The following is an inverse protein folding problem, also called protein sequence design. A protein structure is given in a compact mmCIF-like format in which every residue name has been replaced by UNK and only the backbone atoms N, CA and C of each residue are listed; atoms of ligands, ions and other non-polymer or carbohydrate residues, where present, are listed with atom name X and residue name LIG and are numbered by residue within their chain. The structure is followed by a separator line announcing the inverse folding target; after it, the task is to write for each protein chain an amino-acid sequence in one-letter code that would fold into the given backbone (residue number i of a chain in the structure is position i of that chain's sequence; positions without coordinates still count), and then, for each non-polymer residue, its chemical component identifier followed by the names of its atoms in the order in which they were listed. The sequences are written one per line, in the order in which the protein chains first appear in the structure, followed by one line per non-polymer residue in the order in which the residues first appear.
data_IF_750813467173
#
_entry.id   IF_750813467173
#
_cell.length_a   1.000
_cell.length_b   1.000
_cell.length_c   1.000
_cell.angle_alpha   90.00
_cell.angle_beta   90.00
_cell.angle_gamma   90.00
#
_symmetry.space_group_name_H-M   'P 1'
#
loop_
_entity.id
_entity.type
_entity.pdbx_description
1 polymer ?
#
# COMPACT_ATOMS: atom_id res chain seq x y z
N UNK A 1 -16.48 2.01 -7.08
CA UNK A 1 -17.05 3.12 -5.70
C UNK A 1 -15.55 3.56 -5.58
N UNK A 2 -15.52 4.45 -6.26
CA UNK A 2 -13.85 4.96 -6.66
C UNK A 2 -12.95 5.48 -5.08
N UNK A 3 -14.04 5.92 -4.06
CA UNK A 3 -13.36 6.49 -2.52
C UNK A 3 -12.97 5.37 -1.99
N UNK A 4 -12.99 3.38 -2.19
CA UNK A 4 -13.02 2.98 -1.26
C UNK A 4 -11.15 1.99 -2.00
N UNK A 5 -11.31 2.41 -3.42
CA UNK A 5 -9.94 2.22 -3.56
C UNK A 5 -8.96 3.34 -3.20
N UNK A 6 -9.32 4.23 -3.36
CA UNK A 6 -8.51 5.66 -2.73
C UNK A 6 -8.19 5.70 -1.00
N UNK A 7 -8.93 4.86 -1.01
CA UNK A 7 -8.67 5.13 0.74
C UNK A 7 -7.87 3.60 0.98
N UNK A 8 -8.06 2.72 -0.08
CA UNK A 8 -7.12 1.13 0.44
C UNK A 8 -5.62 2.00 0.40
N UNK A 9 -5.32 2.56 -1.27
CA UNK A 9 -4.43 3.03 -1.63
C UNK A 9 -3.81 4.19 -0.44
N UNK A 10 -4.40 4.67 0.46
CA UNK A 10 -4.04 5.71 1.38
C UNK A 10 -3.48 4.75 2.74
N UNK A 11 -4.23 3.47 3.27
CA UNK A 11 -3.76 2.79 4.19
C UNK A 11 -2.62 2.21 3.93
N UNK A 12 -2.58 1.92 2.86
CA UNK A 12 -1.30 0.89 2.26
C UNK A 12 -0.21 1.54 2.12
N UNK A 13 -0.18 2.99 2.02
CA UNK A 13 1.01 4.02 1.50
C UNK A 13 1.10 4.01 3.31
N UNK A 14 0.13 4.93 4.19
CA UNK A 14 0.98 4.69 5.59
C UNK A 14 1.45 3.61 6.47
N UNK A 15 0.92 2.45 5.95
CA UNK A 15 1.97 1.80 6.47
C UNK A 15 2.80 0.91 6.05
N UNK A 16 3.12 1.19 4.68
CA UNK A 16 4.69 1.63 4.06
C UNK A 16 5.41 2.38 5.00
N UNK A 17 5.03 3.45 5.07
CA UNK A 17 5.95 5.00 5.55
C UNK A 17 6.21 4.40 7.13
N UNK A 18 5.38 3.97 7.69
CA UNK A 18 4.96 3.51 9.32
C UNK A 18 6.31 2.45 9.32
N UNK A 19 6.08 1.35 8.52
CA UNK A 19 7.53 0.37 8.32
C UNK A 19 8.59 0.96 7.96
N UNK A 20 8.96 1.97 6.98
CA UNK A 20 10.06 2.25 6.80
C UNK A 20 10.74 3.52 8.12
N UNK A 21 9.58 4.26 8.24
CA UNK A 21 10.53 5.16 9.68
C UNK A 21 10.62 4.21 11.30
N UNK A 22 9.86 3.24 11.45
CA UNK A 22 10.24 2.18 12.20
C UNK A 22 11.48 1.13 12.01
N UNK A 23 12.13 1.32 11.02
CA UNK A 23 13.59 0.45 10.58
C UNK A 23 13.48 -0.60 9.25
N UNK A 24 11.97 -0.93 8.27
CA UNK A 24 11.67 -1.56 7.78
C UNK A 24 11.68 -0.73 6.39
N UNK A 25 13.05 -0.34 6.21
CA UNK A 25 13.20 0.82 5.24
C UNK A 25 12.79 0.00 3.56
N UNK A 26 13.00 -1.34 3.73
CA UNK A 26 12.67 -2.03 1.93
C UNK A 26 11.04 -1.81 2.23
N UNK A 27 10.48 -1.19 2.96
CA UNK A 27 9.02 -1.48 2.32
C UNK A 27 8.81 -0.13 1.53
N UNK A 28 9.97 0.64 1.59
CA UNK A 28 9.76 2.22 0.37
C UNK A 28 9.94 1.70 -0.94
N UNK A 29 10.51 0.66 -1.24
CA UNK A 29 10.48 0.24 -3.13
C UNK A 29 8.77 0.00 -3.00
N UNK A 30 8.12 -0.84 -2.27
CA UNK A 30 6.51 -1.22 -2.53
C UNK A 30 5.14 0.34 -2.94
N UNK A 31 6.24 1.59 -2.37
CA UNK A 31 5.53 2.59 -2.54
C UNK A 31 5.33 3.03 -4.02
N UNK A 32 5.99 2.85 -5.29
CA UNK A 32 5.63 2.92 -6.59
C UNK A 32 4.83 1.69 -7.22
N UNK A 33 4.83 0.68 -6.66
CA UNK A 33 3.71 -0.27 -7.35
C UNK A 33 2.41 0.27 -6.34
N UNK A 34 2.11 0.59 -4.72
CA UNK A 34 0.92 0.90 -4.63
C UNK A 34 0.31 2.28 -5.47
N UNK A 35 1.32 3.10 -5.76
CA UNK A 35 0.71 4.29 -6.17
C UNK A 35 0.16 3.54 -7.82
N UNK A 36 0.70 2.90 -8.48
CA UNK A 36 0.78 2.68 -9.92
C UNK A 36 -0.42 1.86 -9.62
N UNK A 37 -0.55 0.52 -8.80
CA UNK A 37 -1.80 -0.65 -8.80
C UNK A 37 -2.91 0.49 -9.15
N UNK A 38 -3.79 -0.66 -9.94
CA UNK A 38 -5.53 -0.56 -10.45
C UNK A 38 -5.91 -1.35 -8.80
N UNK A 39 -7.31 -1.33 -9.01
CA UNK A 39 -8.14 -2.08 -7.41
C UNK A 39 -8.25 -3.08 -7.49
N UNK A 40 -7.42 -4.21 -8.74
CA UNK A 40 -7.25 -5.35 -8.05
C UNK A 40 -5.96 -5.94 -7.45
N UNK A 41 -5.37 -5.07 -8.85
CA UNK A 41 -3.68 -4.95 -7.62
C UNK A 41 -3.46 -4.54 -6.61
N UNK A 42 -4.53 -3.41 -6.28
CA UNK A 42 -4.28 -3.28 -4.96
C UNK A 42 -5.01 -4.31 -3.77
N UNK A 43 -5.76 -4.71 -4.15
CA UNK A 43 -6.42 -6.00 -3.69
C UNK A 43 -5.39 -6.99 -2.93
N UNK A 44 -4.22 -7.16 -3.95
CA UNK A 44 -3.47 -8.08 -4.02
C UNK A 44 -2.44 -7.89 -3.18
N UNK A 45 -1.70 -6.42 -2.67
CA UNK A 45 -1.31 -5.69 -2.40
C UNK A 45 -1.66 -5.99 -0.69
N UNK A 46 -2.63 -5.49 -0.44
CA UNK A 46 -3.63 -5.72 0.39
C UNK A 46 -3.31 -6.89 1.34
N UNK A 47 -3.72 -8.24 0.45
CA UNK A 47 -3.53 -9.33 0.96
C UNK A 47 -1.87 -9.72 1.44
N UNK A 48 -0.66 -9.45 0.43
CA UNK A 48 0.63 -10.03 1.14
C UNK A 48 0.87 -8.87 1.81
N UNK A 49 0.06 -7.59 2.57
CA UNK A 49 0.32 -7.60 4.20
C UNK A 49 -0.60 -7.51 5.02
N UNK A 50 -1.44 -9.14 4.66
CA UNK A 50 -2.14 -9.84 5.82
C UNK A 50 -3.53 -8.67 6.16
N UNK A 51 -3.92 -7.97 4.89
CA UNK A 51 -5.10 -7.23 5.26
C UNK A 51 -6.39 -7.63 4.32
#
# INVERSE_FOLDING_TARGET
MYNDTEALRRELLDEVYAGAFSGLGAMLLDVDEIRNADPEELEEIARRYGK
#
